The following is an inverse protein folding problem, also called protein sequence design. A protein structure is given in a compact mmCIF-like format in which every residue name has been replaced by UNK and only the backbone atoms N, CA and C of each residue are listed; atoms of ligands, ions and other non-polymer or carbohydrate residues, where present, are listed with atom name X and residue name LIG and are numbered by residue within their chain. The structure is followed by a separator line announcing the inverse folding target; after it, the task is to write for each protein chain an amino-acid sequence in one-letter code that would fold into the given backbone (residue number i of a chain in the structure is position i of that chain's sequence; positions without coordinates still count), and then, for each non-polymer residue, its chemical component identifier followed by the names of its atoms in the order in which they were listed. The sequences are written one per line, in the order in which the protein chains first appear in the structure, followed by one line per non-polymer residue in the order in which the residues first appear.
data_IF_954379278256
#
_entry.id   IF_954379278256
#
_cell.length_a   1.000
_cell.length_b   1.000
_cell.length_c   1.000
_cell.angle_alpha   90.00
_cell.angle_beta   90.00
_cell.angle_gamma   90.00
#
_symmetry.space_group_name_H-M   'P 1'
#
loop_
_entity.id
_entity.type
_entity.pdbx_description
1 polymer ?
#
# COMPACT_ATOMS: atom_id res chain seq x y z
N UNK A 1 2.54 4.68 29.94
CA UNK A 1 1.71 4.54 29.12
C UNK A 1 2.47 4.40 27.33
N UNK A 2 1.82 3.36 26.27
CA UNK A 2 2.59 3.10 25.57
C UNK A 2 2.14 4.47 24.32
N UNK A 3 2.87 4.84 23.94
CA UNK A 3 2.76 5.80 22.71
C UNK A 3 1.83 5.36 21.26
N UNK A 4 0.56 5.56 21.03
CA UNK A 4 -0.25 5.39 20.11
C UNK A 4 0.17 6.13 19.42
N UNK A 5 0.58 5.34 17.84
CA UNK A 5 0.74 6.56 17.23
C UNK A 5 -0.31 6.37 15.58
N UNK A 6 -0.84 7.39 15.44
CA UNK A 6 -1.67 7.42 14.30
C UNK A 6 -1.63 8.15 13.06
N UNK A 7 -1.77 7.14 11.89
CA UNK A 7 -2.01 8.15 10.67
C UNK A 7 -2.75 8.10 9.53
N UNK A 8 -2.46 8.55 9.04
CA UNK A 8 -3.49 8.51 7.45
C UNK A 8 -3.08 8.46 6.23
N UNK A 9 -4.03 8.82 5.60
CA UNK A 9 -3.81 9.28 3.87
C UNK A 9 -4.67 9.61 3.40
N UNK A 10 -4.95 10.35 2.75
CA UNK A 10 -5.81 10.95 1.60
C UNK A 10 -6.80 9.89 0.55
N UNK A 11 -7.40 10.22 0.58
CA UNK A 11 -8.76 9.41 -0.63
C UNK A 11 -9.28 10.31 -1.53
N UNK A 12 -9.66 9.87 -2.24
CA UNK A 12 -11.09 10.45 -3.21
C UNK A 12 -12.42 11.29 -2.51
N UNK A 13 -12.45 12.93 -2.35
CA UNK A 13 -13.46 12.96 -1.60
C UNK A 13 -13.06 12.99 0.06
N UNK A 14 -12.04 12.29 0.73
CA UNK A 14 -12.44 11.77 2.03
C UNK A 14 -10.72 11.67 2.47
N UNK A 15 -10.70 11.24 3.88
CA UNK A 15 -9.63 10.70 4.36
C UNK A 15 -9.61 9.27 5.25
N UNK A 16 -8.64 8.69 5.27
CA UNK A 16 -8.49 7.64 5.84
C UNK A 16 -7.27 7.83 6.90
N UNK A 17 -8.28 7.34 8.47
CA UNK A 17 -7.51 7.15 9.42
C UNK A 17 -6.91 5.95 9.80
N UNK A 18 -5.90 5.30 10.26
CA UNK A 18 -5.47 4.29 11.01
C UNK A 18 -4.62 4.49 12.51
N UNK A 19 -5.57 4.01 13.42
CA UNK A 19 -4.97 3.43 15.04
C UNK A 19 -4.47 1.94 14.92
N UNK A 20 -4.09 2.22 16.51
CA UNK A 20 -3.19 0.79 16.35
C UNK A 20 -4.33 -0.45 16.50
N UNK A 21 -5.41 -0.25 16.60
CA UNK A 21 -6.55 -1.33 16.45
C UNK A 21 -7.99 -1.36 15.58
N UNK A 22 -7.82 0.21 14.87
CA UNK A 22 -9.14 0.01 14.28
C UNK A 22 -8.29 1.71 13.43
N UNK A 23 -9.01 1.09 11.96
CA UNK A 23 -9.34 2.15 10.74
C UNK A 23 -10.51 2.79 10.55
N UNK A 24 -10.52 3.84 9.56
CA UNK A 24 -11.74 4.43 9.66
C UNK A 24 -11.86 5.30 9.07
N UNK A 25 -12.41 5.47 7.49
CA UNK A 25 -12.69 6.40 6.19
C UNK A 25 -13.81 7.03 6.28
N UNK A 26 -13.63 8.34 6.14
CA UNK A 26 -14.85 9.58 5.92
C UNK A 26 -14.68 10.09 4.49
N UNK A 27 -15.70 10.11 3.69
CA UNK A 27 -16.00 10.40 2.27
C UNK A 27 -17.26 10.80 2.30
N UNK A 28 -17.11 12.22 1.61
CA UNK A 28 -17.74 13.25 1.45
C UNK A 28 -18.67 12.98 0.70
N UNK A 29 -19.93 12.66 -0.03
CA UNK A 29 -20.89 12.53 -0.98
C UNK A 29 -21.02 13.62 -1.84
N UNK A 30 -21.47 13.42 -3.06
CA UNK A 30 -22.06 14.71 -3.84
C UNK A 30 -22.85 15.17 -3.70
N UNK A 31 -24.15 14.73 -2.83
CA UNK A 31 -24.66 15.17 -2.31
C UNK A 31 -24.37 16.21 -0.72
N UNK A 32 -23.47 15.99 -0.57
CA UNK A 32 -22.73 16.85 0.87
C UNK A 32 -22.32 16.13 2.06
N UNK A 33 -23.04 14.88 2.31
CA UNK A 33 -23.21 14.35 3.58
C UNK A 33 -22.36 13.45 3.39
N UNK A 34 -21.30 13.15 4.66
CA UNK A 34 -20.18 12.05 5.09
C UNK A 34 -20.77 10.96 5.63
N UNK A 35 -20.39 9.77 4.40
CA UNK A 35 -20.08 8.43 4.55
C UNK A 35 -19.42 8.32 5.60
N UNK A 36 -19.10 7.33 6.64
CA UNK A 36 -18.24 6.59 8.12
C UNK A 36 -18.10 5.68 7.29
N UNK A 37 -16.91 5.04 7.47
CA UNK A 37 -16.83 3.36 7.41
C UNK A 37 -15.76 3.11 8.35
N UNK A 38 -15.94 2.38 9.03
CA UNK A 38 -14.58 1.94 10.21
C UNK A 38 -14.35 -0.13 10.87
N UNK A 39 -13.43 -0.24 10.45
CA UNK A 39 -13.55 -1.90 10.93
C UNK A 39 -11.73 -1.93 11.59
N UNK A 40 -12.20 -3.02 12.69
CA UNK A 40 -11.18 -3.27 13.60
C UNK A 40 -9.59 -3.98 12.42
N UNK A 41 -8.73 -3.47 12.86
CA UNK A 41 -7.79 -4.10 12.32
C UNK A 41 -7.37 -5.32 13.15
N UNK A 42 -7.28 -6.75 11.72
CA UNK A 42 -6.89 -7.55 12.25
C UNK A 42 -5.46 -7.86 12.59
N UNK A 43 -4.67 -7.90 14.10
CA UNK A 43 -3.65 -7.80 14.45
C UNK A 43 -2.69 -9.40 13.75
N UNK A 44 -3.43 -10.02 12.96
CA UNK A 44 -2.43 -11.28 12.46
C UNK A 44 -0.78 -11.01 12.38
N UNK A 45 -0.34 -10.66 11.51
CA UNK A 45 0.50 -10.19 11.30
C UNK A 45 1.79 -9.71 12.67
N UNK A 46 0.90 -9.23 13.64
CA UNK A 46 1.38 -8.74 15.04
C UNK A 46 1.80 -10.17 16.57
N UNK A 47 0.97 -10.88 16.15
CA UNK A 47 0.96 -12.34 16.40
C UNK A 47 1.52 -13.86 16.18
N UNK A 48 2.28 -13.21 14.99
CA UNK A 48 3.03 -14.58 15.07
C UNK A 48 4.27 -14.54 15.14
N UNK A 49 5.04 -15.71 15.24
CA UNK A 49 6.47 -15.82 15.50
C UNK A 49 7.06 -15.09 14.41
N UNK A 50 6.62 -15.17 13.37
CA UNK A 50 7.34 -15.07 11.67
C UNK A 50 7.19 -13.91 11.73
N UNK A 51 6.49 -12.89 12.50
CA UNK A 51 5.99 -11.63 11.91
C UNK A 51 7.35 -10.55 12.89
N UNK A 52 7.87 -10.97 13.91
CA UNK A 52 9.15 -10.59 14.51
C UNK A 52 10.04 -10.67 13.84
N UNK A 53 10.38 -10.86 12.96
CA UNK A 53 11.54 -11.06 11.48
C UNK A 53 11.36 -9.68 10.61
N UNK A 54 12.60 -8.60 11.29
CA UNK A 54 12.34 -7.37 10.70
C UNK A 54 11.72 -7.22 9.41
N UNK A 55 12.28 -8.28 8.28
CA UNK A 55 11.71 -8.29 7.00
C UNK A 55 10.52 -8.60 6.25
N UNK A 56 9.83 -9.47 7.25
CA UNK A 56 8.30 -9.99 7.17
C UNK A 56 7.55 -9.05 7.81
N UNK A 57 7.84 -8.85 9.13
CA UNK A 57 7.20 -7.58 9.55
C UNK A 57 6.95 -6.47 8.74
N UNK A 58 7.79 -6.04 8.01
CA UNK A 58 7.91 -4.72 7.01
C UNK A 58 7.13 -4.69 6.08
N UNK A 59 7.46 -6.10 5.03
CA UNK A 59 6.48 -6.31 4.28
C UNK A 59 4.99 -6.81 4.69
N UNK A 60 4.69 -7.26 5.92
CA UNK A 60 3.35 -8.00 6.30
C UNK A 60 2.57 -6.43 6.53
N UNK A 61 3.72 -5.67 7.15
CA UNK A 61 3.03 -3.71 7.21
C UNK A 61 2.46 -3.36 6.00
N UNK A 62 3.67 -3.39 5.34
CA UNK A 62 3.54 -2.65 4.04
C UNK A 62 2.00 -3.51 2.70
N UNK A 63 1.74 -4.55 2.90
CA UNK A 63 0.51 -5.19 2.23
C UNK A 63 -0.37 -5.04 3.12
N UNK A 64 -0.38 -5.06 4.57
CA UNK A 64 -1.34 -4.54 4.93
C UNK A 64 -2.17 -2.88 5.23
N UNK A 65 -1.09 -2.08 4.89
CA UNK A 65 -1.54 -0.88 4.73
C UNK A 65 -1.73 -0.69 2.87
N UNK A 66 -1.10 -1.00 2.48
CA UNK A 66 -1.49 -1.05 0.70
C UNK A 66 -2.98 -1.71 0.43
N UNK A 67 -3.33 -2.63 0.99
CA UNK A 67 -4.49 -3.19 1.02
C UNK A 67 -5.74 -2.53 1.35
N UNK A 68 -5.27 -2.03 2.35
CA UNK A 68 -5.96 -0.65 3.35
C UNK A 68 -6.57 0.09 2.33
N UNK A 69 -5.49 1.63 2.37
CA UNK A 69 -5.03 1.77 1.22
C UNK A 69 -6.39 1.83 -0.45
N UNK A 70 -6.27 0.65 -0.96
CA UNK A 70 -6.51 0.60 -2.02
C UNK A 70 -8.13 -0.09 -1.63
N UNK A 71 -8.45 -0.37 -0.79
CA UNK A 71 -10.11 -0.55 -0.20
C UNK A 71 -10.81 0.27 -0.29
N UNK A 72 -10.26 1.31 0.31
CA UNK A 72 -10.38 2.75 0.69
C UNK A 72 -10.63 3.32 0.16
N UNK A 73 -9.82 3.73 -1.36
CA UNK A 73 -10.00 4.41 -2.70
C UNK A 73 -11.14 3.96 -3.73
N UNK A 74 -11.16 2.85 -3.38
CA UNK A 74 -12.19 1.80 -4.27
C UNK A 74 -13.47 2.35 -3.71
N UNK A 75 -13.82 2.45 -2.62
CA UNK A 75 -14.85 2.33 -1.35
C UNK A 75 -15.30 3.91 -2.07
N UNK A 76 -14.30 4.81 -1.90
CA UNK A 76 -14.54 6.36 -2.01
C UNK A 76 -15.17 6.35 -3.36
N UNK A 77 -14.27 5.68 -4.35
CA UNK A 77 -15.10 6.46 -6.00
C UNK A 77 -16.33 5.49 -6.06
N UNK A 78 -16.50 4.54 -5.05
CA UNK A 78 -18.19 3.67 -5.33
C UNK A 78 -18.93 5.03 -4.89
N UNK A 79 -18.60 5.39 -3.84
CA UNK A 79 -19.34 6.49 -3.24
C UNK A 79 -19.31 7.95 -4.27
N UNK A 80 -18.50 8.50 -4.46
CA UNK A 80 -18.57 9.34 -5.73
C UNK A 80 -18.75 8.95 -7.15
N UNK A 81 -19.31 7.68 -7.36
CA UNK A 81 -20.02 7.46 -8.35
C UNK A 81 -21.96 7.16 -8.60
N UNK A 82 -21.73 6.63 -7.26
CA UNK A 82 -23.24 6.72 -6.71
C UNK A 82 -24.35 7.98 -6.85
N UNK A 83 -23.91 8.82 -7.22
CA UNK A 83 -24.38 10.00 -7.46
C UNK A 83 -24.47 10.75 -8.48
N UNK A 84 -23.57 10.04 -9.76
CA UNK A 84 -23.33 10.17 -11.12
C UNK A 84 -24.52 9.77 -11.87
N UNK A 85 -25.46 9.85 -12.76
CA UNK A 85 -25.91 9.52 -13.78
C UNK A 85 -25.29 8.32 -14.26
N UNK A 86 -25.71 6.83 -14.61
CA UNK A 86 -24.65 6.02 -15.49
C UNK A 86 -25.00 6.14 -16.53
N UNK A 87 -23.64 7.22 -17.22
CA UNK A 87 -23.53 6.86 -18.93
C UNK A 87 -22.20 5.86 -18.72
N UNK A 88 -22.63 4.79 -19.21
CA UNK A 88 -21.89 3.58 -19.40
C UNK A 88 -21.09 4.35 -20.45
N UNK A 89 -19.92 4.54 -19.78
CA UNK A 89 -18.17 4.56 -20.97
C UNK A 89 -17.08 3.76 -20.32
N UNK A 90 -16.93 2.88 -21.43
CA UNK A 90 -15.87 1.53 -21.55
C UNK A 90 -14.79 2.47 -21.75
N UNK A 91 -14.07 2.43 -20.87
CA UNK A 91 -13.00 2.98 -21.12
C UNK A 91 -12.23 1.90 -21.61
N UNK A 92 -11.58 1.95 -22.60
CA UNK A 92 -10.17 0.43 -23.66
C UNK A 92 -9.16 0.80 -22.86
N UNK A 93 -8.51 -0.20 -22.07
CA UNK A 93 -7.46 0.00 -21.72
C UNK A 93 -5.83 -0.35 -22.71
N UNK A 94 -6.11 0.11 -23.80
CA UNK A 94 -4.38 0.14 -24.60
C UNK A 94 -4.24 0.94 -24.84
N UNK A 95 -2.62 1.22 -24.83
CA UNK A 95 -1.51 2.29 -24.46
C UNK A 95 -0.09 1.93 -24.37
N UNK A 96 0.65 1.15 -24.88
CA UNK A 96 1.71 0.78 -26.27
C UNK A 96 3.28 0.90 -24.91
N UNK A 97 3.79 -0.29 -25.40
CA UNK A 97 5.18 -0.13 -25.21
C UNK A 97 5.97 0.61 -25.52
N UNK A 98 6.77 0.99 -24.20
CA UNK A 98 7.81 2.88 -24.89
C UNK A 98 8.93 1.72 -24.70
N UNK A 99 9.95 1.22 -25.76
CA UNK A 99 10.95 0.84 -26.41
C UNK A 99 11.92 1.27 -24.82
N UNK A 100 12.38 0.94 -24.05
CA UNK A 100 13.65 0.95 -22.85
C UNK A 100 14.85 0.55 -24.18
N UNK A 101 15.68 1.36 -24.40
CA UNK A 101 17.41 0.67 -24.61
C UNK A 101 17.41 -0.05 -23.51
N UNK A 102 17.00 -0.77 -23.79
CA UNK A 102 17.82 -2.34 -22.66
C UNK A 102 19.25 -2.62 -23.38
N UNK A 103 20.14 -1.42 -23.13
CA UNK A 103 21.43 -1.89 -23.43
C UNK A 103 22.32 -3.51 -22.87
N UNK A 104 22.58 -4.25 -23.73
CA UNK A 104 22.84 -5.11 -23.74
C UNK A 104 23.52 -6.30 -22.56
N UNK A 105 22.81 -6.00 -21.48
CA UNK A 105 22.87 -6.68 -20.09
C UNK A 105 22.61 -7.90 -20.22
N UNK A 106 22.80 -8.85 -21.16
CA UNK A 106 22.22 -9.93 -20.87
C UNK A 106 23.34 -11.11 -21.38
N UNK A 107 24.39 -11.32 -20.01
CA UNK A 107 25.03 -11.40 -19.90
C UNK A 107 25.31 -12.53 -18.20
N UNK A 108 25.89 -13.67 -17.75
CA UNK A 108 26.12 -12.88 -16.76
C UNK A 108 26.81 -12.44 -15.70
N UNK A 109 27.42 -11.36 -16.04
CA UNK A 109 27.69 -10.16 -15.46
C UNK A 109 26.51 -9.42 -15.15
N UNK A 110 25.74 -9.39 -15.65
CA UNK A 110 24.29 -8.16 -15.59
C UNK A 110 23.99 -9.07 -13.74
N UNK A 111 23.61 -10.10 -14.52
CA UNK A 111 22.81 -11.44 -13.18
C UNK A 111 23.95 -10.62 -11.84
N UNK A 112 25.36 -11.30 -11.96
CA UNK A 112 26.44 -10.34 -10.85
C UNK A 112 25.90 -8.94 -10.22
N UNK A 113 26.29 -8.29 -11.13
CA UNK A 113 25.70 -6.65 -10.85
C UNK A 113 24.47 -6.90 -9.93
N UNK A 114 23.22 -7.38 -10.32
CA UNK A 114 22.10 -7.75 -9.90
C UNK A 114 22.53 -7.89 -8.45
N UNK A 115 22.92 -9.18 -8.25
CA UNK A 115 23.19 -10.31 -7.30
C UNK A 115 23.84 -9.25 -6.09
N UNK A 116 24.98 -9.01 -6.10
CA UNK A 116 25.78 -7.86 -5.83
C UNK A 116 25.10 -6.71 -4.97
N UNK A 117 23.92 -5.78 -5.68
CA UNK A 117 23.49 -4.64 -5.68
C UNK A 117 22.51 -5.12 -4.48
N UNK A 118 21.80 -6.31 -4.46
CA UNK A 118 20.59 -7.15 -3.79
C UNK A 118 21.02 -7.58 -2.33
N UNK A 119 22.60 -8.11 -2.66
CA UNK A 119 23.57 -8.32 -1.34
C UNK A 119 23.46 -7.32 -0.92
N UNK A 120 23.90 -6.20 -1.05
CA UNK A 120 24.40 -5.10 -0.78
C UNK A 120 22.96 -4.22 -0.21
N UNK A 121 22.07 -3.99 -0.87
CA UNK A 121 20.91 -3.71 -0.25
C UNK A 121 19.87 -4.07 1.14
N UNK A 122 20.16 -5.89 0.88
CA UNK A 122 20.10 -6.70 2.14
C UNK A 122 21.04 -6.61 3.04
N UNK A 123 22.29 -6.48 3.17
CA UNK A 123 23.15 -6.23 4.10
C UNK A 123 22.88 -4.74 4.84
N UNK A 124 22.88 -3.59 3.92
CA UNK A 124 22.99 -2.23 4.70
C UNK A 124 21.58 -2.35 5.29
N UNK A 125 20.48 -2.51 4.74
CA UNK A 125 18.99 -2.15 5.33
C UNK A 125 17.99 -3.08 6.16
N UNK A 126 18.59 -4.39 5.95
CA UNK A 126 18.54 -5.78 6.53
C UNK A 126 19.27 -5.91 7.88
N UNK A 127 20.30 -6.54 7.43
CA UNK A 127 20.92 -7.32 8.41
C UNK A 127 21.63 -5.73 9.24
N UNK A 128 22.35 -5.19 8.40
CA UNK A 128 22.72 -3.99 9.54
C UNK A 128 22.07 -3.59 10.45
N UNK A 129 20.96 -2.82 10.53
CA UNK A 129 20.16 -2.32 11.52
C UNK A 129 19.46 -3.72 12.50
N UNK A 130 19.80 -4.98 12.59
CA UNK A 130 19.54 -6.34 13.06
C UNK A 130 20.64 -6.15 14.40
N UNK A 131 21.59 -5.84 13.83
CA UNK A 131 22.90 -5.95 14.81
C UNK A 131 23.22 -4.76 15.74
N UNK A 132 22.77 -3.43 15.73
CA UNK A 132 22.44 -2.54 16.42
C UNK A 132 20.69 -2.05 16.73
#
# INVERSE_FOLDING_TARGET
MSQQYYGGQAIIEGVLMRGASTFAVAVRTASGEIRLHHEPLKAWIYTSRLGKLPFVRGLGLLWEALGLGVRAIMWSADIAAQDMPLDDDDGDPDGESEDRETLRFQGPLAWGTVALSFAFGIGLFFLLPTNI
#
